data_IF_366962351505
#
_entry.id   IF_366962351505
#
_cell.length_a   1.000
_cell.length_b   1.000
_cell.length_c   1.000
_cell.angle_alpha   90.00
_cell.angle_beta   90.00
_cell.angle_gamma   90.00
#
_symmetry.space_group_name_H-M   'P 1'
#
loop_
_entity.id
_entity.type
_entity.pdbx_description
1 polymer ?
#
# COMPACT_ATOMS: atom_id res chain seq x y z
N UNK A 1 4.17 11.78 4.21
CA UNK A 1 3.51 10.24 3.46
C UNK A 1 2.62 10.07 4.23
N UNK A 2 1.54 9.65 3.75
CA UNK A 2 0.60 8.74 4.73
C UNK A 2 1.20 7.01 4.74
N UNK A 3 0.44 6.60 5.52
CA UNK A 3 0.45 4.79 5.62
C UNK A 3 -0.34 4.06 5.49
N UNK A 4 -0.78 3.08 4.58
CA UNK A 4 -1.68 1.81 4.26
C UNK A 4 -0.85 0.91 5.12
N UNK A 5 -1.54 -0.17 5.60
CA UNK A 5 -0.79 -1.29 6.01
C UNK A 5 -1.27 -2.71 4.88
N UNK A 6 -0.40 -3.38 4.80
CA UNK A 6 -0.23 -4.42 3.84
C UNK A 6 -0.26 -5.52 4.13
N UNK A 7 -1.60 -6.30 4.42
CA UNK A 7 -1.73 -7.33 5.06
C UNK A 7 -3.57 -7.99 4.40
N UNK A 8 -3.89 -8.51 4.24
CA UNK A 8 -5.58 -8.89 4.59
C UNK A 8 -5.98 -9.85 5.85
N UNK A 9 -4.77 -9.83 6.56
CA UNK A 9 -4.96 -10.80 8.25
C UNK A 9 -5.54 -9.11 9.05
N UNK A 10 -7.04 -9.83 9.22
CA UNK A 10 -7.69 -8.83 9.63
C UNK A 10 -7.40 -8.35 11.36
N UNK A 11 -7.11 -8.92 11.90
CA UNK A 11 -6.55 -8.76 13.72
C UNK A 11 -5.22 -7.88 13.61
N UNK A 12 -4.27 -8.35 12.20
CA UNK A 12 -3.54 -7.04 12.13
C UNK A 12 -3.64 -5.50 11.72
N UNK A 13 -4.97 -5.58 10.89
CA UNK A 13 -5.58 -4.25 10.56
C UNK A 13 -5.94 -3.67 11.54
N UNK A 14 -6.64 -4.78 12.22
CA UNK A 14 -7.15 -3.90 13.76
C UNK A 14 -6.75 -3.07 14.59
N UNK A 15 -5.05 -4.10 15.03
CA UNK A 15 -3.94 -3.42 15.94
C UNK A 15 -3.29 -2.32 14.95
N UNK A 16 -3.41 -2.18 13.57
CA UNK A 16 -2.92 -1.06 13.10
C UNK A 16 -3.60 0.12 12.84
N UNK A 17 -4.99 -0.19 12.49
CA UNK A 17 -5.89 0.93 12.91
C UNK A 17 -6.47 1.52 14.38
N UNK A 18 -5.93 1.01 15.50
CA UNK A 18 -6.31 1.09 17.02
C UNK A 18 -5.28 1.80 17.13
N UNK A 19 -3.65 1.62 16.42
CA UNK A 19 -2.44 2.75 16.37
C UNK A 19 -3.25 4.25 15.88
N UNK A 20 -4.12 4.34 15.05
CA UNK A 20 -4.58 5.79 14.32
C UNK A 20 -3.27 6.26 13.43
N UNK A 21 -2.34 5.38 13.08
CA UNK A 21 -1.39 5.48 11.87
C UNK A 21 -1.73 5.47 10.39
N UNK A 22 -2.70 4.20 10.19
CA UNK A 22 -3.07 3.89 9.02
C UNK A 22 -4.25 5.21 8.42
N UNK A 23 -4.21 4.69 6.96
CA UNK A 23 -5.67 5.36 6.53
C UNK A 23 -6.31 4.57 4.82
N UNK A 24 -5.24 3.76 5.10
CA UNK A 24 -5.95 2.69 3.85
C UNK A 24 -5.38 1.50 4.49
N UNK A 25 -5.55 0.33 3.41
CA UNK A 25 -4.97 -0.79 3.14
C UNK A 25 -4.70 -1.38 1.84
N UNK A 26 -3.62 -2.17 1.70
CA UNK A 26 -3.59 -2.72 0.16
C UNK A 26 -3.26 -4.43 0.84
N UNK A 27 -4.14 -4.98 -0.11
CA UNK A 27 -4.48 -6.37 -0.30
C UNK A 27 -3.49 -7.76 -1.19
N UNK A 28 -3.37 -7.99 -1.79
CA UNK A 28 -3.35 -9.11 -2.66
C UNK A 28 -3.88 -10.79 -3.09
N UNK A 29 -3.33 -11.27 -4.30
CA UNK A 29 -3.85 -12.36 -3.90
C UNK A 29 -3.37 -13.56 -3.05
N UNK A 30 -2.16 -13.03 -3.38
CA UNK A 30 -1.24 -14.52 -2.47
C UNK A 30 -1.40 -13.89 -0.61
N UNK A 31 -1.82 -12.54 -0.18
CA UNK A 31 -2.16 -12.50 0.92
C UNK A 31 -3.54 -12.72 1.12
N UNK A 32 -4.44 -12.67 0.51
CA UNK A 32 -5.92 -13.28 0.47
C UNK A 32 -5.86 -14.38 -0.01
N UNK A 33 -5.24 -15.64 -0.19
CA UNK A 33 -5.12 -17.19 -0.72
C UNK A 33 -4.47 -17.78 0.96
N UNK A 34 -3.71 -16.92 2.04
CA UNK A 34 -3.11 -17.14 3.29
C UNK A 34 -4.25 -17.26 4.06
N UNK A 35 -5.33 -16.10 3.97
CA UNK A 35 -6.68 -16.63 4.76
C UNK A 35 -7.11 -17.60 5.05
N UNK A 36 -7.25 -17.96 3.70
CA UNK A 36 -8.17 -19.44 3.71
C UNK A 36 -9.40 -19.06 3.72
N UNK A 37 -10.13 -17.55 3.54
CA UNK A 37 -11.45 -17.57 3.32
C UNK A 37 -11.79 -16.86 2.04
N UNK A 38 -13.05 -16.17 1.84
CA UNK A 38 -13.47 -15.77 1.04
C UNK A 38 -13.11 -14.56 0.31
N UNK A 39 -13.01 -14.05 -1.02
CA UNK A 39 -12.35 -12.38 -1.04
C UNK A 39 -13.13 -11.81 -0.27
N UNK A 40 -14.95 -11.58 -0.90
CA UNK A 40 -15.57 -10.41 -0.23
C UNK A 40 -15.96 -10.45 0.71
N UNK A 41 -15.94 -11.88 1.57
CA UNK A 41 -16.33 -11.61 2.71
C UNK A 41 -14.94 -10.89 3.82
N UNK A 42 -13.68 -11.29 3.33
CA UNK A 42 -12.05 -10.51 3.99
C UNK A 42 -12.58 -8.64 3.96
N UNK A 43 -13.07 -8.79 2.09
CA UNK A 43 -13.11 -7.46 2.10
C UNK A 43 -13.81 -6.56 2.68
N UNK A 44 -14.97 -7.31 2.82
CA UNK A 44 -16.42 -6.13 3.78
C UNK A 44 -15.96 -6.30 5.00
N UNK A 45 -15.32 -7.25 5.66
CA UNK A 45 -14.38 -6.84 7.25
C UNK A 45 -13.40 -5.79 6.97
N UNK A 46 -12.81 -5.87 6.30
CA UNK A 46 -11.89 -4.84 6.01
C UNK A 46 -12.46 -3.41 6.22
N UNK A 47 -13.44 -3.40 4.75
CA UNK A 47 -14.26 -2.07 4.79
C UNK A 47 -15.22 -1.47 5.99
N UNK A 48 -15.32 -2.23 7.00
CA UNK A 48 -15.60 -2.11 8.37
C UNK A 48 -15.25 -1.74 9.19
N UNK A 49 -13.48 -1.96 9.51
CA UNK A 49 -12.70 -1.26 10.26
C UNK A 49 -12.02 0.05 9.51
N UNK A 50 -12.11 0.01 8.56
CA UNK A 50 -11.00 0.99 7.67
C UNK A 50 -11.46 1.82 7.09
N UNK A 51 -11.66 3.05 7.54
CA UNK A 51 -12.61 4.25 6.77
C UNK A 51 -11.33 4.63 5.73
N UNK A 52 -11.41 4.82 4.50
CA UNK A 52 -10.14 4.82 3.42
C UNK A 52 -9.92 3.57 2.35
N UNK A 53 -8.84 4.25 1.39
CA UNK A 53 -8.22 3.53 0.20
C UNK A 53 -8.47 2.19 0.66
N UNK A 54 -9.09 0.66 0.27
CA UNK A 54 -8.51 -0.13 -0.01
C UNK A 54 -8.46 -0.91 -1.39
N UNK A 55 -7.45 -1.49 -1.64
CA UNK A 55 -6.53 -2.01 -2.71
C UNK A 55 -7.05 -3.78 -2.89
N UNK A 56 -7.79 -3.88 -3.68
CA UNK A 56 -8.58 -5.34 -3.82
C UNK A 56 -8.11 -5.70 -5.22
N UNK A 57 -7.20 -7.00 -5.64
CA UNK A 57 -6.88 -7.07 -6.53
C UNK A 57 -7.23 -8.30 -7.55
N UNK A 58 -7.89 -8.06 -9.03
CA UNK A 58 -8.44 -8.93 -9.81
C UNK A 58 -7.80 -9.97 -10.03
N UNK A 59 -8.41 -11.43 -10.22
CA UNK A 59 -7.77 -12.95 -9.89
C UNK A 59 -6.25 -12.84 -10.83
N UNK A 60 -5.42 -13.35 -10.29
CA UNK A 60 -4.17 -13.78 -10.85
C UNK A 60 -4.48 -14.66 -12.35
N UNK A 61 -5.44 -15.38 -12.29
CA UNK A 61 -5.62 -16.51 -13.15
C UNK A 61 -6.12 -15.58 -14.55
N UNK A 62 -6.71 -14.08 -14.14
CA UNK A 62 -7.78 -13.16 -15.43
C UNK A 62 -6.75 -12.69 -16.25
N UNK A 63 -6.24 -13.14 -16.82
CA UNK A 63 -4.99 -12.07 -18.13
C UNK A 63 -5.28 -11.23 -19.37
N UNK A 64 -7.07 -11.33 -19.46
CA UNK A 64 -7.10 -10.35 -20.70
C UNK A 64 -8.20 -9.05 -20.51
N UNK A 65 -7.77 -8.04 -20.72
CA UNK A 65 -8.61 -6.71 -20.24
C UNK A 65 -10.00 -7.07 -20.04
N UNK A 66 -10.89 -7.62 -20.65
CA UNK A 66 -12.35 -7.98 -21.01
C UNK A 66 -12.50 -8.63 -19.12
N UNK A 67 -11.87 -9.67 -19.03
CA UNK A 67 -12.13 -10.48 -17.65
C UNK A 67 -11.48 -9.10 -16.46
N UNK A 68 -10.30 -8.44 -16.59
CA UNK A 68 -10.06 -7.47 -15.85
C UNK A 68 -11.44 -6.90 -15.34
N UNK A 69 -12.11 -5.93 -16.42
CA UNK A 69 -12.59 -4.80 -16.18
C UNK A 69 -13.68 -5.44 -15.82
N UNK A 70 -14.47 -6.47 -15.77
CA UNK A 70 -15.50 -6.99 -15.34
C UNK A 70 -15.28 -7.35 -13.94
N UNK A 71 -14.25 -8.12 -13.16
CA UNK A 71 -14.19 -7.94 -12.22
C UNK A 71 -13.53 -6.95 -11.52
N UNK A 72 -12.98 -5.91 -12.10
CA UNK A 72 -12.95 -4.28 -11.36
C UNK A 72 -14.14 -3.79 -11.13
N UNK A 73 -15.04 -3.92 -11.99
CA UNK A 73 -16.17 -3.43 -11.54
C UNK A 73 -16.94 -3.79 -10.76
N UNK A 74 -17.20 -5.51 -10.21
CA UNK A 74 -17.27 -6.27 -8.89
C UNK A 74 -16.90 -5.71 -8.36
N UNK A 75 -15.62 -5.78 -8.10
CA UNK A 75 -14.70 -5.44 -6.72
C UNK A 75 -14.84 -3.87 -6.76
N UNK A 76 -14.98 -2.81 -7.35
CA UNK A 76 -15.63 -1.65 -6.70
C UNK A 76 -17.19 -1.37 -5.85
N UNK A 77 -17.15 -2.32 -6.60
CA UNK A 77 -19.08 -2.40 -6.42
C UNK A 77 -19.42 -2.76 -5.15
N UNK A 78 -17.90 -3.49 -4.13
CA UNK A 78 -18.63 -3.82 -2.86
C UNK A 78 -18.05 -2.88 -1.83
N UNK A 79 -17.78 -1.97 -1.87
CA UNK A 79 -17.46 -0.57 -1.15
C UNK A 79 -16.81 0.73 -1.66
N UNK A 80 -17.66 2.04 -1.26
CA UNK A 80 -17.11 3.04 -1.88
C UNK A 80 -15.48 3.32 -2.05
N UNK A 81 -15.16 3.14 -0.74
CA UNK A 81 -13.71 3.08 -0.43
C UNK A 81 -12.87 1.93 -0.92
N UNK A 82 -13.17 1.60 -2.47
CA UNK A 82 -12.54 -0.12 -2.95
C UNK A 82 -11.43 0.72 -4.09
N UNK A 83 -10.19 0.49 -4.35
CA UNK A 83 -9.39 0.41 -5.24
C UNK A 83 -9.06 -0.85 -5.71
N UNK A 84 -9.55 -0.59 -7.13
CA UNK A 84 -9.05 -1.94 -8.27
C UNK A 84 -7.62 -2.27 -8.50
N UNK A 85 -7.27 -3.16 -8.00
CA UNK A 85 -5.59 -3.81 -8.30
C UNK A 85 -5.42 -4.42 -9.62
N UNK A 86 -4.71 -3.74 -10.13
CA UNK A 86 -4.44 -4.39 -11.88
C UNK A 86 -3.25 -4.46 -11.72
N UNK A 87 -2.30 -5.91 -12.31
CA UNK A 87 -1.06 -5.79 -12.65
C UNK A 87 -0.77 -5.27 -13.78
N UNK A 88 0.70 -4.65 -14.08
CA UNK A 88 1.32 -3.39 -14.84
C UNK A 88 1.40 -4.39 -16.04
N UNK A 89 0.55 -4.94 -16.98
CA UNK A 89 0.80 -5.26 -18.10
C UNK A 89 -0.26 -4.78 -19.26
N UNK A 90 -0.22 -4.79 -20.71
CA UNK A 90 -0.79 -4.55 -21.96
C UNK A 90 -2.33 -4.52 -21.11
N UNK A 91 -2.49 -5.39 -21.13
CA UNK A 91 -4.19 -5.88 -21.45
C UNK A 91 -4.75 -4.93 -19.75
N UNK A 92 -3.56 -4.79 -18.32
CA UNK A 92 -4.22 -4.30 -17.39
C UNK A 92 -4.02 -2.65 -17.82
N UNK A 93 -3.24 -2.60 -18.59
CA UNK A 93 -3.28 -0.61 -19.12
C UNK A 93 -4.65 -0.20 -19.63
N UNK A 94 -5.30 -1.56 -20.49
CA UNK A 94 -6.27 -1.08 -21.07
C UNK A 94 -7.76 -1.48 -20.12
N UNK A 95 -7.80 -2.01 -19.20
CA UNK A 95 -8.50 -2.34 -18.30
C UNK A 95 -8.62 -1.15 -17.30
N UNK A 96 -7.27 -0.57 -16.99
CA UNK A 96 -7.20 0.88 -15.87
C UNK A 96 -8.13 2.03 -17.22
N UNK A 97 -7.48 1.79 -18.13
CA UNK A 97 -8.08 3.45 -19.16
C UNK A 97 -9.41 3.21 -19.00
N UNK A 98 -10.49 1.94 -19.14
CA UNK A 98 -11.70 2.08 -19.05
C UNK A 98 -11.91 2.47 -17.31
N UNK A 99 -11.65 1.29 -16.88
CA UNK A 99 -12.16 1.52 -15.68
C UNK A 99 -11.93 3.22 -14.55
N UNK A 100 -10.98 3.98 -15.13
CA UNK A 100 -10.95 5.08 -14.86
C UNK A 100 -12.01 5.80 -15.62
N UNK A 101 -12.26 5.82 -16.37
CA UNK A 101 -13.11 6.86 -17.51
C UNK A 101 -14.44 6.07 -16.48
N UNK A 102 -14.49 5.50 -16.20
CA UNK A 102 -15.94 5.11 -15.30
C UNK A 102 -15.73 5.43 -13.99
N UNK A 103 -15.06 6.22 -13.42
CA UNK A 103 -14.69 7.43 -12.26
C UNK A 103 -14.23 5.80 -11.07
N UNK A 104 -14.00 5.15 -11.76
CA UNK A 104 -13.32 3.68 -10.81
C UNK A 104 -11.98 3.90 -10.24
N UNK A 105 -11.44 4.26 -9.05
CA UNK A 105 -10.47 3.76 -8.64
C UNK A 105 -8.96 2.82 -8.96
N UNK A 106 -7.95 2.76 -9.43
CA UNK A 106 -7.44 1.83 -9.77
C UNK A 106 -5.99 2.22 -9.09
N UNK A 107 -5.40 1.26 -8.62
CA UNK A 107 -3.63 0.67 -8.52
C UNK A 107 -2.94 -0.18 -9.12
N UNK A 108 -2.28 0.13 -9.76
CA UNK A 108 -1.49 -0.55 -11.15
C UNK A 108 -0.10 -0.95 -9.94
N UNK A 109 -0.10 -2.41 -9.77
CA UNK A 109 0.68 -3.17 -8.93
C UNK A 109 2.31 -3.36 -9.83
N UNK A 110 3.04 -3.99 -9.48
CA UNK A 110 3.91 -4.86 -10.31
C UNK A 110 5.02 -4.00 -11.06
N UNK A 111 4.85 -2.74 -10.44
CA UNK A 111 5.95 -1.25 -11.11
C UNK A 111 7.30 -2.08 -10.64
N UNK A 112 8.42 -2.00 -11.71
CA UNK A 112 9.63 -2.15 -11.55
C UNK A 112 10.33 -1.15 -12.35
N UNK A 113 9.81 -0.58 -12.60
CA UNK A 113 10.70 0.82 -13.62
C UNK A 113 9.73 2.02 -14.01
N UNK A 114 10.56 3.57 -14.03
CA UNK A 114 9.92 4.26 -13.97
C UNK A 114 9.20 4.57 -15.32
N UNK A 115 9.14 3.91 -16.30
CA UNK A 115 8.94 3.71 -17.53
C UNK A 115 7.10 3.35 -17.46
N UNK A 116 7.01 1.89 -16.57
CA UNK A 116 6.19 1.03 -16.13
C UNK A 116 5.34 2.33 -15.54
N UNK A 117 5.64 3.32 -14.62
CA UNK A 117 4.56 3.74 -13.42
C UNK A 117 3.98 5.06 -14.44
N UNK A 118 5.13 5.73 -15.74
CA UNK A 118 4.65 6.78 -16.65
C UNK A 118 3.23 5.73 -17.61
N UNK A 119 3.16 4.98 -17.98
CA UNK A 119 2.32 4.48 -18.70
C UNK A 119 1.03 4.14 -18.14
N UNK A 120 1.32 3.62 -16.37
CA UNK A 120 0.23 3.55 -15.69
C UNK A 120 -0.20 4.82 -15.71
N UNK A 121 0.41 6.39 -15.16
CA UNK A 121 -0.61 7.29 -14.78
C UNK A 121 -1.10 7.95 -16.23
N UNK A 122 -0.91 7.63 -17.43
CA UNK A 122 -1.03 8.16 -18.92
C UNK A 122 -2.69 7.53 -18.96
N UNK A 123 -2.12 6.25 -18.59
CA UNK A 123 -3.61 5.51 -18.29
C UNK A 123 -4.79 5.75 -17.56
N UNK A 124 -4.59 6.98 -16.62
CA UNK A 124 -5.40 7.65 -16.11
C UNK A 124 -5.40 6.39 -14.36
N UNK A 125 -4.18 5.52 -14.05
CA UNK A 125 -4.43 4.89 -12.85
C UNK A 125 -4.31 5.96 -11.52
N UNK A 126 -4.92 5.77 -10.64
CA UNK A 126 -4.78 6.65 -9.24
C UNK A 126 -3.91 6.56 -8.75
N UNK A 127 -3.27 5.54 -8.35
CA UNK A 127 -2.37 4.91 -8.01
C UNK A 127 -1.12 4.10 -8.94
N UNK A 128 -0.09 4.11 -8.09
CA UNK A 128 0.91 3.17 -8.82
C UNK A 128 1.66 2.35 -7.65
N UNK A 129 1.82 1.14 -7.72
CA UNK A 129 2.59 0.46 -6.49
C UNK A 129 4.30 -0.03 -6.86
N UNK A 130 5.20 0.59 -6.77
CA UNK A 130 6.71 0.42 -7.50
C UNK A 130 6.82 -0.76 -5.73
N UNK A 131 7.50 -1.49 -6.73
CA UNK A 131 7.78 -2.66 -5.89
C UNK A 131 9.66 -2.39 -4.75
N UNK A 132 9.92 -2.10 -4.43
CA UNK A 132 11.02 -1.41 -3.72
C UNK A 132 12.39 -2.89 -3.34
N UNK A 133 11.35 -3.24 -2.36
CA UNK A 133 12.47 -4.48 -1.52
C UNK A 133 12.26 -5.64 -2.77
N UNK A 134 11.58 -5.91 -3.91
CA UNK A 134 11.90 -7.32 -4.77
C UNK A 134 12.91 -6.87 -5.45
N UNK A 135 13.22 -5.29 -5.76
CA UNK A 135 14.28 -4.94 -6.73
C UNK A 135 15.46 -4.60 -5.60
N UNK A 136 15.21 -5.05 -4.38
CA UNK A 136 17.21 -4.72 -3.22
C UNK A 136 17.05 -6.40 -3.07
N UNK A 137 15.82 -7.38 -3.13
CA UNK A 137 16.35 -8.98 -3.29
C UNK A 137 16.94 -8.98 -4.73
N UNK A 138 17.33 -8.21 -5.80
CA UNK A 138 18.35 -8.91 -6.61
C UNK A 138 19.33 -7.61 -7.37
N UNK A 139 19.53 -7.26 -6.25
CA UNK A 139 21.00 -6.11 -5.45
C UNK A 139 20.41 -5.00 -6.31
N UNK A 140 19.35 -4.27 -6.54
CA UNK A 140 19.19 -3.04 -7.14
C UNK A 140 18.75 -2.21 -6.65
N UNK A 141 19.18 -1.06 -5.83
CA UNK A 141 18.37 -0.25 -4.99
C UNK A 141 17.08 0.15 -5.23
N UNK A 142 16.21 -0.42 -4.57
CA UNK A 142 14.83 -0.14 -5.43
C UNK A 142 14.19 1.48 -4.76
N UNK A 143 14.62 2.20 -3.44
CA UNK A 143 14.71 3.21 -3.42
C UNK A 143 14.77 4.18 -4.81
N UNK A 144 16.16 4.18 -5.58
CA UNK A 144 15.98 4.69 -6.61
C UNK A 144 14.79 4.91 -7.52
N UNK A 145 14.38 3.89 -7.78
CA UNK A 145 13.02 3.70 -8.46
C UNK A 145 11.67 4.31 -8.34
N UNK A 146 11.64 4.83 -6.60
CA UNK A 146 10.62 5.39 -5.80
C UNK A 146 11.00 6.93 -6.20
N UNK A 147 12.10 7.69 -6.22
CA UNK A 147 12.96 8.72 -6.37
C UNK A 147 12.51 8.80 -7.75
N UNK A 148 12.91 8.43 -8.72
CA UNK A 148 12.69 8.33 -10.23
C UNK A 148 11.16 8.46 -10.49
N UNK A 149 10.47 7.88 -9.94
CA UNK A 149 8.77 8.31 -10.46
C UNK A 149 8.16 9.55 -9.46
N UNK A 150 8.48 9.33 -8.36
CA UNK A 150 8.43 10.85 -7.45
C UNK A 150 8.75 12.28 -8.43
N UNK A 151 9.82 12.26 -9.10
CA UNK A 151 10.89 13.42 -9.60
C UNK A 151 9.97 13.84 -10.91
N UNK A 152 9.93 12.45 -11.66
CA UNK A 152 9.03 12.47 -13.24
C UNK A 152 7.64 13.15 -12.98
N UNK A 153 6.93 12.78 -11.81
CA UNK A 153 5.40 12.74 -11.48
C UNK A 153 5.39 14.02 -10.85
N UNK A 154 6.20 14.76 -10.27
CA UNK A 154 6.07 16.21 -10.00
C UNK A 154 6.70 17.16 -11.35
N UNK A 155 7.39 16.67 -12.03
CA UNK A 155 7.83 17.68 -13.65
C UNK A 155 6.86 17.62 -14.22
N UNK A 156 5.87 16.66 -14.68
CA UNK A 156 5.19 16.80 -15.27
C UNK A 156 3.93 16.77 -14.91
N UNK A 157 3.31 17.18 -12.90
CA UNK A 157 2.42 17.22 -12.75
C UNK A 157 1.12 16.22 -12.82
N UNK A 158 1.73 15.00 -12.70
CA UNK A 158 0.67 13.62 -12.35
C UNK A 158 -0.26 13.44 -11.37
N UNK A 159 -1.74 13.56 -10.92
CA UNK A 159 -1.97 13.35 -10.29
C UNK A 159 -2.34 11.91 -9.29
N UNK A 160 -1.17 11.36 -10.08
CA UNK A 160 -1.38 9.66 -9.92
C UNK A 160 -0.08 9.53 -8.96
N UNK A 161 -1.03 9.01 -7.44
CA UNK A 161 -0.19 8.94 -6.19
C UNK A 161 0.76 7.76 -6.25
N UNK A 162 1.82 7.53 -5.55
CA UNK A 162 2.83 6.45 -5.74
C UNK A 162 2.58 5.94 -4.18
N UNK A 163 1.84 4.97 -4.13
CA UNK A 163 2.48 3.86 -2.94
C UNK A 163 3.99 2.81 -3.10
N UNK A 164 4.54 3.29 -2.20
CA UNK A 164 5.89 2.43 -2.24
C UNK A 164 5.29 0.74 -1.58
N UNK A 165 5.96 0.08 -2.19
CA UNK A 165 5.06 -1.50 -2.16
C UNK A 165 6.26 -2.22 -1.60
N UNK A 166 6.08 -3.53 -1.32
CA UNK A 166 7.11 -4.21 -1.23
C UNK A 166 8.23 -4.06 0.25
N UNK A 167 7.82 -3.11 1.25
CA UNK A 167 7.97 -2.90 1.95
C UNK A 167 9.02 -3.79 3.06
N UNK A 168 10.09 -3.69 3.70
CA UNK A 168 10.89 -4.88 4.27
C UNK A 168 11.11 -4.59 5.89
N UNK A 169 11.47 -3.09 6.44
CA UNK A 169 11.67 -2.75 7.37
C UNK A 169 11.77 -1.26 7.67
N UNK A 170 11.95 -0.90 8.75
CA UNK A 170 11.80 0.88 8.70
C UNK A 170 12.90 1.53 8.24
N UNK A 171 13.69 1.46 7.77
CA UNK A 171 14.89 2.27 6.75
C UNK A 171 14.36 2.15 5.23
N UNK A 172 13.66 1.42 5.21
CA UNK A 172 12.76 1.74 3.61
C UNK A 172 11.25 2.29 4.19
N UNK A 173 11.07 2.84 5.12
CA UNK A 173 9.85 3.71 5.29
C UNK A 173 10.76 5.17 5.42
N UNK A 174 11.67 5.21 6.07
CA UNK A 174 12.04 6.74 6.29
C UNK A 174 12.34 6.99 4.94
N UNK A 175 13.36 5.88 3.97
CA UNK A 175 13.99 6.04 2.75
C UNK A 175 12.65 6.58 1.58
N UNK A 176 11.57 5.86 1.64
CA UNK A 176 10.36 6.38 1.03
C UNK A 176 9.70 7.75 0.94
N UNK A 177 10.15 7.85 2.67
CA UNK A 177 9.30 9.30 2.61
C UNK A 177 10.21 10.41 2.10
N UNK A 178 11.53 10.24 2.16
CA UNK A 178 12.59 11.23 1.96
C UNK A 178 12.70 11.06 0.21
N UNK A 179 12.01 10.01 -0.80
CA UNK A 179 12.22 10.01 -1.83
C UNK A 179 11.10 10.34 -2.39
N UNK A 180 10.48 11.02 -1.65
CA UNK A 180 8.74 11.64 -2.08
C UNK A 180 7.70 10.49 -2.26
N UNK A 181 7.93 9.47 -1.86
CA UNK A 181 6.42 8.83 -2.21
C UNK A 181 5.27 9.27 -1.22
N UNK A 182 4.15 9.39 -1.90
CA UNK A 182 2.72 9.62 -1.50
C UNK A 182 2.42 8.98 -0.11
N UNK A 183 2.53 7.71 -0.28
CA UNK A 183 1.71 6.44 0.70
C UNK A 183 2.69 5.36 0.65
N UNK A 184 2.99 5.01 1.79
CA UNK A 184 3.67 3.62 1.92
C UNK A 184 2.85 2.61 2.52
N UNK A 185 3.28 1.34 1.97
CA UNK A 185 1.79 0.58 2.37
C UNK A 185 2.81 -0.20 2.88
N UNK A 186 2.75 -0.68 3.84
CA UNK A 186 3.59 -1.50 5.39
C UNK A 186 3.46 -2.74 5.68
N UNK A 187 4.15 -3.92 5.84
CA UNK A 187 3.20 -5.14 6.99
C UNK A 187 3.27 -4.43 8.00
N UNK A 188 2.33 -5.55 8.99
CA UNK A 188 2.01 -4.53 10.34
C UNK A 188 3.09 -4.63 11.28
N UNK A 189 4.00 -5.69 11.08
CA UNK A 189 5.57 -6.12 11.53
C UNK A 189 6.33 -4.98 12.01
N UNK A 190 6.26 -4.18 10.42
CA UNK A 190 7.47 -3.46 10.36
C UNK A 190 6.80 -2.08 11.37
N UNK A 191 5.47 -1.86 10.87
CA UNK A 191 4.92 -0.68 11.68
C UNK A 191 4.83 -0.53 13.55
N UNK A 192 4.96 -2.21 13.61
CA UNK A 192 5.38 -2.38 15.28
C UNK A 192 6.95 -2.12 15.74
N UNK A 193 7.60 -2.59 14.68
CA UNK A 193 9.05 -2.05 14.88
C UNK A 193 9.35 -0.93 14.67
N UNK A 194 8.94 0.32 13.81
CA UNK A 194 9.05 1.44 13.80
C UNK A 194 8.61 2.30 15.32
N UNK A 195 8.14 1.83 16.33
CA UNK A 195 7.92 2.04 17.80
C UNK A 195 8.95 1.81 18.55
N UNK A 196 9.78 0.87 18.30
CA UNK A 196 10.98 0.32 19.16
C UNK A 196 11.87 1.16 18.68
N UNK A 197 12.34 1.67 20.10
CA UNK A 197 14.02 2.46 20.25
C UNK A 197 14.40 2.24 21.99
N UNK A 198 15.79 1.95 21.81
CA UNK A 198 16.40 1.63 23.11
C UNK A 198 16.31 2.61 23.82
N UNK A 199 16.74 4.05 23.06
CA UNK A 199 16.47 5.31 24.25
C UNK A 199 14.80 5.64 24.53
N UNK A 200 14.12 5.29 23.98
CA UNK A 200 12.80 5.37 24.37
C UNK A 200 12.27 5.15 25.29
N UNK A 201 13.04 3.32 25.32
CA UNK A 201 12.74 2.44 26.61
C UNK A 201 13.40 3.07 27.73
N UNK A 202 14.62 3.71 27.83
CA UNK A 202 15.60 3.96 28.55
C UNK A 202 14.84 5.13 29.27
N UNK A 203 14.61 6.21 28.49
CA UNK A 203 13.44 7.49 28.82
C UNK A 203 12.51 7.26 29.67
N UNK A 204 11.71 6.16 29.23
CA UNK A 204 10.32 5.63 29.88
C UNK A 204 10.74 5.35 31.33
N UNK A 205 11.87 4.32 31.58
CA UNK A 205 12.31 3.82 33.05
C UNK A 205 12.57 5.00 33.89
N UNK A 206 13.76 6.08 33.34
CA UNK A 206 13.88 7.16 34.03
C UNK A 206 12.77 7.86 34.16
N UNK A 207 12.27 8.36 33.54
CA UNK A 207 10.93 9.04 33.85
C UNK A 207 9.99 8.77 35.04
N UNK A 208 9.67 7.65 34.59
CA UNK A 208 8.94 6.58 36.18
C UNK A 208 9.63 6.41 37.26
N UNK A 209 10.96 6.49 37.51
CA UNK A 209 11.90 6.31 38.89
C UNK A 209 11.78 7.98 39.09
N UNK A 210 12.11 8.68 38.77
CA UNK A 210 12.19 10.04 38.87
C UNK A 210 10.67 10.37 39.06
N UNK A 211 9.62 10.09 38.75
CA UNK A 211 8.28 10.18 39.56
C UNK A 211 7.66 9.31 40.97
N UNK A 212 8.58 8.07 40.93
CA UNK A 212 8.14 7.47 41.71
C UNK A 212 8.71 8.11 43.16
N UNK A 213 10.10 8.40 42.90
CA UNK A 213 10.93 8.67 43.91
C UNK A 213 10.38 10.64 44.39
N UNK A 214 9.33 10.94 43.60
CA UNK A 214 9.05 12.21 44.69
C UNK A 214 7.14 11.84 44.47
N UNK A 215 6.54 11.26 44.01
CA UNK A 215 5.26 10.80 44.49
C UNK A 215 4.68 9.59 44.57
N UNK A 216 5.38 8.69 44.89
CA UNK A 216 5.15 7.35 45.51
C UNK A 216 4.73 6.99 44.07
N UNK A 217 4.23 5.07 44.34
CA UNK A 217 3.60 4.29 43.12
C UNK A 217 2.01 5.17 42.90
#
# INVERSE_FOLDING_TARGET
>A
MKFFVDTANVEDIKKANDMGVICGVTTNTSLIAKEGRDFNEVIKEITSIVDGPISGEVKATTVDAEGMIKEGREIAAIHPNMVVKIPMTVEGLKAVKVLSSEGIKTNVTLIFSANQAILAANAGATYVSPFLGRLDDISQPGIELIRQISEIFDIYGYDTEIIAASIRNPIHVTDCALAGADIATIPYKVIEQMTKHPLTDQGIEKFQADYRAVFGD
#
